data_IF_951254569346
#
_entry.id   IF_951254569346
#
_cell.length_a   1.000
_cell.length_b   1.000
_cell.length_c   1.000
_cell.angle_alpha   90.00
_cell.angle_beta   90.00
_cell.angle_gamma   90.00
#
_symmetry.space_group_name_H-M   'P 1'
#
loop_
_entity.id
_entity.type
_entity.pdbx_description
1 polymer ?
#
# COMPACT_ATOMS: atom_id res chain seq x y z
N UNK A 1 -52.70 -12.98 10.13
CA UNK A 1 -52.30 -13.58 9.46
C UNK A 1 -50.28 -12.93 10.25
N UNK A 2 -50.03 -13.97 10.63
CA UNK A 2 -48.47 -13.21 11.27
C UNK A 2 -47.64 -13.89 10.11
N UNK A 3 -46.58 -12.77 9.53
CA UNK A 3 -45.54 -13.36 9.00
C UNK A 3 -44.56 -13.20 10.12
N UNK A 4 -44.24 -14.26 10.17
CA UNK A 4 -43.00 -14.96 11.06
C UNK A 4 -41.83 -14.23 9.68
N UNK A 5 -41.01 -13.11 10.79
CA UNK A 5 -39.29 -12.85 10.39
C UNK A 5 -38.68 -13.95 10.54
N UNK A 6 -38.02 -14.76 9.61
CA UNK A 6 -37.02 -15.66 9.82
C UNK A 6 -35.62 -14.69 10.21
N UNK A 7 -34.84 -15.00 11.76
CA UNK A 7 -33.40 -14.25 11.84
C UNK A 7 -32.49 -14.76 10.69
N UNK A 8 -31.86 -13.23 10.14
CA UNK A 8 -30.80 -13.37 9.37
C UNK A 8 -29.81 -13.99 10.06
N UNK A 9 -29.10 -15.26 9.69
CA UNK A 9 -27.69 -15.85 10.20
C UNK A 9 -26.95 -14.84 10.25
N UNK A 10 -26.48 -14.71 11.24
CA UNK A 10 -25.05 -13.73 11.78
C UNK A 10 -24.06 -14.96 11.16
N UNK A 11 -22.91 -14.46 10.18
CA UNK A 11 -21.77 -14.91 9.68
C UNK A 11 -21.01 -15.67 11.17
N UNK A 12 -20.51 -16.99 10.87
CA UNK A 12 -19.93 -17.28 12.09
C UNK A 12 -18.54 -16.40 11.81
N UNK A 13 -17.69 -16.17 13.28
CA UNK A 13 -16.05 -15.74 13.45
C UNK A 13 -15.26 -16.08 12.36
N UNK A 14 -15.36 -17.44 12.09
CA UNK A 14 -14.24 -18.29 11.01
C UNK A 14 -14.92 -17.48 9.70
N UNK A 15 -16.02 -17.73 8.98
CA UNK A 15 -16.56 -16.40 7.72
C UNK A 15 -16.41 -15.33 7.89
N UNK A 16 -16.77 -14.69 9.06
CA UNK A 16 -15.92 -12.90 9.10
C UNK A 16 -14.36 -12.93 8.66
N UNK A 17 -13.91 -14.07 9.56
CA UNK A 17 -12.42 -13.81 9.29
C UNK A 17 -11.39 -14.13 7.80
N UNK A 18 -12.17 -15.37 7.25
CA UNK A 18 -12.44 -16.04 6.13
C UNK A 18 -12.52 -14.76 4.86
N UNK A 19 -13.43 -14.25 5.11
CA UNK A 19 -13.80 -12.90 4.01
C UNK A 19 -12.80 -11.59 4.26
N UNK A 20 -12.88 -11.35 5.55
CA UNK A 20 -11.56 -10.52 5.60
C UNK A 20 -10.04 -10.64 5.43
N UNK A 21 -9.60 -12.13 4.95
CA UNK A 21 -8.48 -12.36 4.58
C UNK A 21 -8.42 -12.50 3.14
N UNK A 22 -9.63 -12.96 2.30
CA UNK A 22 -9.69 -12.93 0.72
C UNK A 22 -9.64 -11.45 0.42
N UNK A 23 -10.36 -10.10 1.41
CA UNK A 23 -10.29 -9.11 0.70
C UNK A 23 -9.07 -8.14 0.91
N UNK A 24 -7.85 -8.84 1.92
CA UNK A 24 -6.65 -7.74 1.79
C UNK A 24 -5.87 -8.48 0.83
N UNK A 25 -5.73 -9.96 0.55
CA UNK A 25 -4.52 -10.61 -0.55
C UNK A 25 -5.43 -10.23 -1.23
N UNK A 26 -6.59 -9.72 -1.95
CA UNK A 26 -7.16 -9.06 -3.70
C UNK A 26 -6.87 -7.98 -3.70
N UNK A 27 -6.82 -7.02 -2.68
CA UNK A 27 -6.93 -5.45 -2.82
C UNK A 27 -5.25 -5.32 -2.60
N UNK A 28 -4.27 -5.66 -1.60
CA UNK A 28 -3.20 -5.60 -1.73
C UNK A 28 -2.14 -6.07 -3.05
N UNK A 29 -2.85 -7.77 -3.76
CA UNK A 29 -2.44 -7.85 -5.08
C UNK A 29 -2.82 -6.99 -6.48
N UNK A 30 -4.02 -6.47 -6.40
CA UNK A 30 -4.91 -5.35 -7.51
C UNK A 30 -3.38 -4.12 -7.15
N UNK A 31 -3.14 -3.71 -6.15
CA UNK A 31 -2.71 -2.24 -5.70
C UNK A 31 -1.02 -2.62 -6.22
N UNK A 32 -0.30 -3.81 -5.90
CA UNK A 32 1.02 -4.27 -5.99
C UNK A 32 0.67 -4.54 -7.58
N UNK A 33 -0.27 -5.09 -8.03
CA UNK A 33 0.00 -5.65 -9.73
C UNK A 33 0.03 -3.46 -10.45
N UNK A 34 -0.30 -2.64 -9.94
CA UNK A 34 -0.40 -1.30 -10.51
C UNK A 34 1.42 -0.83 -10.28
N UNK A 35 1.50 -0.61 -9.44
CA UNK A 35 3.22 -0.91 -8.78
C UNK A 35 3.85 -1.34 -9.50
N UNK A 36 4.02 -2.83 -9.77
CA UNK A 36 4.78 -3.60 -10.69
C UNK A 36 4.79 -3.30 -11.92
N UNK A 37 3.71 -2.57 -12.51
CA UNK A 37 3.42 -1.76 -14.06
C UNK A 37 4.24 -0.43 -13.92
N UNK A 38 4.56 -0.07 -13.15
CA UNK A 38 5.31 1.02 -13.15
C UNK A 38 6.87 1.13 -13.06
N UNK A 39 6.84 -0.15 -12.26
CA UNK A 39 8.80 -0.32 -12.12
C UNK A 39 8.90 -1.01 -13.80
N UNK A 40 8.05 -1.96 -14.24
CA UNK A 40 8.74 -2.47 -15.09
C UNK A 40 8.43 -1.44 -16.42
N UNK A 41 7.90 -0.19 -16.04
CA UNK A 41 7.83 0.73 -17.30
C UNK A 41 9.11 1.49 -17.14
N UNK A 42 9.98 1.72 -16.04
CA UNK A 42 11.03 2.29 -15.75
C UNK A 42 11.92 2.00 -16.67
N UNK A 43 12.52 2.73 -17.83
CA UNK A 43 13.01 2.27 -18.53
C UNK A 43 14.76 3.04 -17.66
N UNK A 44 16.09 2.31 -17.97
CA UNK A 44 17.16 2.22 -17.61
C UNK A 44 17.82 3.99 -17.04
N UNK A 45 17.63 5.10 -18.13
CA UNK A 45 17.68 6.60 -17.77
C UNK A 45 16.85 7.24 -16.96
N UNK A 46 15.39 6.70 -16.43
CA UNK A 46 14.79 7.16 -15.74
C UNK A 46 14.90 6.58 -14.36
N UNK A 47 15.92 6.10 -13.93
CA UNK A 47 15.86 5.59 -12.26
C UNK A 47 16.28 6.79 -11.67
N UNK A 48 17.28 7.67 -11.82
CA UNK A 48 17.46 8.73 -11.61
C UNK A 48 16.53 9.98 -11.08
N UNK A 49 15.65 9.79 -12.12
CA UNK A 49 14.61 10.86 -12.45
C UNK A 49 13.83 11.56 -10.68
N UNK A 50 13.89 12.76 -10.47
CA UNK A 50 13.55 13.17 -9.12
C UNK A 50 12.20 12.45 -9.41
N UNK A 51 11.76 12.03 -7.63
CA UNK A 51 10.48 11.88 -7.46
C UNK A 51 9.52 13.31 -7.02
N UNK A 52 8.07 12.93 -6.60
CA UNK A 52 7.48 14.14 -6.08
C UNK A 52 8.12 13.96 -4.46
N UNK A 53 8.37 12.81 -4.37
CA UNK A 53 8.99 12.71 -2.59
C UNK A 53 10.37 13.80 -2.83
N UNK A 54 10.39 14.97 -1.90
CA UNK A 54 11.51 15.37 -1.64
C UNK A 54 12.87 14.43 -1.50
N UNK A 55 14.01 14.79 -2.21
CA UNK A 55 15.04 13.88 -1.96
C UNK A 55 15.05 12.66 -2.16
N UNK A 56 14.13 11.81 -3.12
CA UNK A 56 14.04 10.61 -3.63
C UNK A 56 13.82 10.93 -4.83
N UNK A 57 14.85 9.88 -5.81
CA UNK A 57 14.59 9.25 -7.08
C UNK A 57 13.61 8.46 -7.11
N UNK A 58 13.01 7.96 -8.25
CA UNK A 58 12.37 7.22 -8.83
C UNK A 58 12.68 6.02 -8.37
N UNK A 59 14.33 5.33 -8.43
CA UNK A 59 14.85 4.28 -7.83
C UNK A 59 14.55 4.75 -5.82
N UNK A 60 14.73 5.89 -5.33
CA UNK A 60 14.67 5.74 -4.49
C UNK A 60 13.41 5.40 -3.65
N UNK A 61 12.19 5.60 -4.11
CA UNK A 61 10.57 5.49 -4.10
C UNK A 61 10.57 3.77 -4.22
N UNK A 62 11.14 2.93 -4.98
CA UNK A 62 11.27 1.65 -5.35
C UNK A 62 11.84 0.86 -3.79
N UNK A 63 13.41 1.27 -4.08
CA UNK A 63 13.88 0.94 -2.78
C UNK A 63 12.80 1.33 -1.08
N UNK A 64 12.61 2.49 -1.25
CA UNK A 64 11.43 2.41 0.16
C UNK A 64 10.21 1.13 0.08
N UNK A 65 9.60 1.10 -1.16
CA UNK A 65 8.94 0.01 -0.95
C UNK A 65 9.37 -1.15 -0.79
N UNK A 66 10.60 -1.60 -1.55
CA UNK A 66 10.96 -2.73 -1.40
C UNK A 66 11.36 -3.27 0.63
N UNK A 67 12.49 -2.18 0.87
CA UNK A 67 12.69 -2.30 1.86
C UNK A 67 11.32 -2.47 3.22
N UNK A 68 10.19 -1.72 2.72
CA UNK A 68 8.96 -1.84 4.21
C UNK A 68 8.54 -3.33 3.32
N UNK A 69 8.32 -3.86 2.41
CA UNK A 69 8.19 -5.09 2.40
C UNK A 69 8.98 -6.41 3.06
N UNK A 70 10.32 -6.30 2.68
CA UNK A 70 11.44 -6.65 3.36
C UNK A 70 11.66 -6.75 5.17
N UNK A 71 11.04 -5.49 5.26
CA UNK A 71 10.47 -5.47 6.70
C UNK A 71 9.80 -6.27 7.52
N UNK A 72 8.37 -6.42 6.58
CA UNK A 72 7.47 -7.14 6.94
C UNK A 72 7.43 -8.50 7.04
N UNK A 73 8.12 -8.79 5.75
CA UNK A 73 8.05 -10.35 5.45
C UNK A 73 9.30 -10.70 6.59
N UNK A 74 10.56 -10.04 7.08
CA UNK A 74 11.29 -10.69 8.39
C UNK A 74 10.65 -10.54 9.82
N UNK A 75 9.84 -10.02 9.78
CA UNK A 75 8.98 -10.06 10.94
C UNK A 75 7.77 -11.28 11.30
N UNK A 76 7.46 -11.43 10.30
CA UNK A 76 6.50 -12.41 10.15
C UNK A 76 7.03 -13.78 10.05
N UNK A 77 8.06 -13.78 9.12
CA UNK A 77 9.26 -15.21 8.80
C UNK A 77 10.27 -15.23 10.12
N UNK A 78 11.05 -14.59 10.78
CA UNK A 78 12.03 -14.18 11.81
C UNK A 78 13.12 -14.33 10.65
N UNK A 79 14.02 -13.36 11.27
CA UNK A 79 15.13 -12.60 10.30
C UNK A 79 15.52 -11.21 10.63
N UNK A 80 16.52 -10.85 10.01
CA UNK A 80 16.53 -9.45 9.91
C UNK A 80 16.13 -8.97 8.38
N UNK A 81 16.11 -7.57 8.04
CA UNK A 81 15.55 -7.23 7.07
C UNK A 81 17.02 -6.42 6.23
N UNK A 82 17.01 -6.78 5.18
CA UNK A 82 18.11 -6.26 4.46
C UNK A 82 17.61 -5.07 3.72
N UNK A 83 18.74 -4.06 3.57
CA UNK A 83 18.37 -3.14 2.89
C UNK A 83 18.56 -3.59 1.27
N UNK A 84 17.87 -2.95 0.21
CA UNK A 84 18.08 -3.06 -1.14
C UNK A 84 19.71 -2.44 -1.75
N UNK A 85 20.83 -3.28 -1.66
CA UNK A 85 21.94 -3.05 -2.24
C UNK A 85 21.85 -2.07 -3.50
N UNK A 86 23.39 -1.40 -3.79
CA UNK A 86 22.87 -0.48 -4.80
C UNK A 86 23.36 -1.16 -5.90
N UNK A 87 23.65 -2.00 -6.39
CA UNK A 87 23.61 -2.66 -7.40
C UNK A 87 22.23 -3.54 -7.84
N UNK A 88 21.89 -4.21 -6.90
CA UNK A 88 20.52 -4.73 -7.18
C UNK A 88 19.67 -4.17 -7.92
N UNK A 89 18.93 -4.79 -8.78
CA UNK A 89 17.72 -4.76 -9.66
C UNK A 89 16.67 -4.66 -8.87
N UNK A 90 15.92 -3.40 -9.07
CA UNK A 90 14.76 -2.97 -8.45
C UNK A 90 13.67 -3.49 -9.07
N UNK A 91 13.60 -4.13 -10.34
CA UNK A 91 12.42 -4.75 -10.57
C UNK A 91 12.36 -6.25 -10.04
N UNK A 92 13.93 -7.02 -10.00
CA UNK A 92 13.73 -7.91 -9.53
C UNK A 92 13.39 -8.09 -7.89
N UNK A 93 14.24 -7.00 -7.43
CA UNK A 93 13.73 -7.01 -5.91
C UNK A 93 12.58 -6.84 -5.35
N UNK A 94 11.81 -5.93 -6.39
CA UNK A 94 10.07 -5.52 -6.17
C UNK A 94 9.66 -7.10 -6.64
N UNK A 95 9.68 -7.75 -7.58
CA UNK A 95 8.78 -9.35 -7.36
C UNK A 95 9.53 -9.89 -6.48
N UNK A 96 10.25 -9.78 -6.05
CA UNK A 96 11.10 -11.17 -4.92
C UNK A 96 9.50 -10.89 -3.86
N UNK A 97 9.87 -9.85 -3.27
CA UNK A 97 9.25 -9.23 -2.09
C UNK A 97 7.93 -9.24 -2.57
N UNK A 98 7.16 -8.70 -3.22
CA UNK A 98 5.47 -8.69 -3.63
C UNK A 98 5.10 -10.08 -3.95
N UNK A 99 5.93 -11.53 -4.32
CA UNK A 99 5.42 -12.61 -4.47
C UNK A 99 5.86 -13.21 -2.76
N UNK A 100 6.60 -13.00 -2.09
CA UNK A 100 7.22 -13.47 -0.69
C UNK A 100 5.70 -12.85 0.39
N UNK A 101 5.04 -11.41 0.26
CA UNK A 101 4.14 -11.11 0.77
C UNK A 101 2.50 -11.47 0.24
N UNK A 102 2.96 -11.70 -1.57
CA UNK A 102 1.27 -12.93 -1.70
C UNK A 102 1.55 -14.18 -0.86
N UNK A 103 2.30 -15.02 -0.85
CA UNK A 103 2.44 -16.13 0.02
C UNK A 103 1.76 -15.90 1.75
N UNK A 104 2.53 -14.78 2.30
CA UNK A 104 2.15 -14.27 3.49
C UNK A 104 0.50 -14.51 3.73
N UNK A 105 -0.19 -13.26 2.86
CA UNK A 105 -1.27 -13.26 2.45
C UNK A 105 -2.59 -14.39 2.28
N UNK A 106 -1.52 -14.99 1.72
CA UNK A 106 -2.51 -16.44 0.98
C UNK A 106 -2.56 -17.40 2.47
N UNK A 107 -1.57 -17.13 3.38
CA UNK A 107 -1.12 -18.34 4.79
C UNK A 107 -2.66 -17.86 6.29
N UNK A 108 -3.34 -18.04 6.40
CA UNK A 108 -4.07 -17.95 7.96
C UNK A 108 -3.26 -17.77 9.18
N UNK A 109 -2.48 -18.62 9.29
CA UNK A 109 -1.44 -18.54 10.00
C UNK A 109 -0.10 -17.34 10.29
N UNK A 110 0.32 -16.70 8.82
CA UNK A 110 0.97 -15.70 8.41
C UNK A 110 0.33 -14.78 8.80
N UNK A 111 -0.85 -14.37 8.45
CA UNK A 111 -1.97 -13.23 8.41
C UNK A 111 -1.77 -13.08 9.84
N UNK A 112 -2.53 -14.21 10.62
CA UNK A 112 -2.60 -13.47 12.04
C UNK A 112 -1.48 -13.50 13.02
N UNK A 113 -0.01 -13.60 12.77
CA UNK A 113 0.85 -13.31 13.35
C UNK A 113 1.21 -11.76 13.87
N UNK A 114 1.41 -11.49 14.89
CA UNK A 114 1.35 -10.28 15.80
C UNK A 114 3.02 -9.63 15.27
N UNK A 115 3.27 -8.48 14.32
CA UNK A 115 4.30 -8.24 14.25
C UNK A 115 4.47 -6.65 14.73
N UNK A 116 5.39 -6.21 14.66
CA UNK A 116 5.04 -4.57 15.11
C UNK A 116 4.65 -3.63 14.00
N UNK A 117 3.26 -2.87 14.07
CA UNK A 117 3.08 -2.14 13.19
C UNK A 117 3.12 -0.33 13.76
N UNK A 118 3.10 0.38 12.91
CA UNK A 118 2.97 1.90 13.28
C UNK A 118 2.09 2.52 14.60
N UNK A 119 1.41 1.19 14.88
CA UNK A 119 0.44 1.87 16.18
C UNK A 119 0.76 1.14 17.25
N UNK A 120 1.86 0.22 17.43
CA UNK A 120 2.09 -0.84 17.97
C UNK A 120 2.34 -2.65 17.70
N UNK A 121 2.10 -3.55 18.26
CA UNK A 121 1.49 -4.32 18.01
C UNK A 121 0.44 -4.69 17.38
N UNK A 122 0.64 -5.67 16.32
CA UNK A 122 -0.90 -5.55 15.17
C UNK A 122 -0.76 -7.53 14.52
N UNK A 123 -1.33 -7.92 14.06
CA UNK A 123 -1.70 -8.69 12.98
C UNK A 123 -0.93 -8.33 11.74
N UNK A 124 0.00 -9.37 11.11
CA UNK A 124 0.73 -8.94 9.94
C UNK A 124 -0.42 -8.33 8.72
N UNK A 125 -1.46 -9.23 8.53
CA UNK A 125 -2.62 -8.85 7.69
C UNK A 125 -3.05 -7.77 7.83
N UNK A 126 -2.88 -6.87 9.01
CA UNK A 126 -3.46 -5.62 9.82
C UNK A 126 -2.56 -4.53 9.17
N UNK A 127 -1.25 -4.89 9.34
CA UNK A 127 -0.16 -4.00 8.57
C UNK A 127 0.04 -4.48 7.25
N UNK A 128 -0.33 -5.20 6.47
CA UNK A 128 -0.28 -5.17 5.16
C UNK A 128 -1.49 -4.60 4.26
N UNK A 129 -2.77 -4.99 4.99
CA UNK A 129 -3.84 -4.54 4.17
C UNK A 129 -4.06 -2.67 4.68
N UNK A 130 -3.50 -2.16 5.49
CA UNK A 130 -4.04 -1.21 5.86
C UNK A 130 -3.09 0.10 5.63
N UNK A 131 -1.47 -0.45 6.13
CA UNK A 131 -0.89 0.41 5.81
C UNK A 131 0.29 0.08 4.45
N UNK A 132 0.82 -0.93 4.52
CA UNK A 132 1.74 -1.51 3.30
C UNK A 132 0.66 -1.18 2.08
N UNK A 133 -0.29 -1.73 1.70
CA UNK A 133 -1.03 -1.28 0.38
C UNK A 133 -1.28 0.10 0.02
N UNK A 134 -1.82 0.90 1.51
CA UNK A 134 -1.91 1.88 1.28
C UNK A 134 -0.37 2.79 0.63
N UNK A 135 1.09 2.51 1.49
CA UNK A 135 2.11 2.97 0.75
C UNK A 135 2.46 2.75 -0.83
N UNK A 136 2.28 1.54 -1.13
CA UNK A 136 2.10 1.02 -2.39
C UNK A 136 1.16 1.89 -3.24
N UNK A 137 -0.13 2.08 -2.77
CA UNK A 137 -0.48 2.88 -3.50
C UNK A 137 0.01 4.08 -3.96
N UNK A 138 0.49 5.13 -2.99
CA UNK A 138 0.37 6.54 -3.37
C UNK A 138 1.98 6.54 -3.85
N UNK A 139 3.02 5.24 -3.54
CA UNK A 139 4.49 5.06 -4.41
C UNK A 139 4.34 5.02 -5.77
N UNK A 140 2.96 4.32 -6.47
CA UNK A 140 2.58 4.10 -7.55
C UNK A 140 2.55 4.98 -8.51
N UNK A 141 1.91 6.47 -8.02
CA UNK A 141 1.66 7.65 -8.38
C UNK A 141 3.44 8.05 -8.53
N UNK A 142 4.28 7.98 -7.08
CA UNK A 142 4.72 8.88 -7.31
C UNK A 142 6.05 8.42 -8.19
N UNK A 143 6.46 7.10 -8.29
CA UNK A 143 7.20 6.32 -9.36
C UNK A 143 6.67 6.90 -10.27
N UNK A 144 5.26 6.50 -11.31
CA UNK A 144 4.69 6.75 -12.42
C UNK A 144 5.44 8.43 -12.61
N UNK A 145 5.20 9.31 -12.03
CA UNK A 145 5.06 10.62 -12.33
C UNK A 145 6.74 11.21 -12.57
N UNK A 146 7.62 10.29 -12.13
CA UNK A 146 9.03 10.67 -11.57
C UNK A 146 9.39 9.99 -13.32
N UNK A 147 9.11 8.82 -13.46
CA UNK A 147 9.60 7.92 -15.28
C UNK A 147 8.57 8.66 -16.39
N UNK A 148 7.85 9.35 -16.11
CA UNK A 148 6.24 9.93 -16.78
C UNK A 148 5.81 9.04 -17.46
N UNK A 149 5.69 7.69 -16.99
CA UNK A 149 4.10 6.66 -16.76
C UNK A 149 2.81 7.60 -16.93
N UNK A 150 1.74 5.99 -17.07
CA UNK A 150 0.24 6.40 -16.73
C UNK A 150 0.15 6.88 -15.02
N UNK A 151 -0.75 8.16 -15.14
CA UNK A 151 -0.01 8.23 -13.32
C UNK A 151 -1.74 7.92 -12.80
N UNK A 152 -1.98 7.15 -13.62
CA UNK A 152 -3.85 6.66 -13.18
C UNK A 152 -3.67 5.53 -12.17
N UNK A 153 -4.42 5.83 -10.98
CA UNK A 153 -4.42 4.84 -10.23
C UNK A 153 -5.84 4.03 -10.39
N UNK A 154 -6.07 3.09 -9.61
CA UNK A 154 -7.32 2.31 -9.31
C UNK A 154 -7.99 2.80 -8.73
N UNK A 155 -9.45 3.40 -9.21
CA UNK A 155 -10.02 4.40 -8.60
C UNK A 155 -10.77 4.18 -7.36
N UNK A 156 -11.22 2.56 -7.31
CA UNK A 156 -11.60 1.65 -6.12
C UNK A 156 -10.91 1.78 -4.85
N UNK A 157 -9.71 1.41 -4.93
CA UNK A 157 -8.46 1.88 -3.95
C UNK A 157 -7.81 2.92 -3.73
N UNK A 158 -7.99 4.16 -4.42
CA UNK A 158 -8.35 5.36 -4.71
C UNK A 158 -9.16 5.58 -3.03
N UNK A 159 -10.70 5.69 -3.55
CA UNK A 159 -11.57 5.81 -2.86
C UNK A 159 -11.41 5.16 -1.73
N UNK A 160 -11.29 3.68 -1.37
CA UNK A 160 -10.79 2.67 -0.29
C UNK A 160 -9.65 3.67 1.04
N UNK A 161 -8.60 4.27 0.12
CA UNK A 161 -7.49 4.71 0.49
C UNK A 161 -7.79 5.99 1.73
N UNK A 162 -8.52 6.48 0.66
CA UNK A 162 -8.76 8.14 1.05
C UNK A 162 -9.89 7.98 2.19
N UNK A 163 -10.73 7.60 2.17
CA UNK A 163 -11.72 6.99 3.12
C UNK A 163 -11.52 6.56 4.61
N UNK A 164 -10.49 5.73 4.21
CA UNK A 164 -9.84 5.08 5.52
C UNK A 164 -8.88 6.19 6.30
N UNK A 165 -8.13 7.27 5.60
CA UNK A 165 -7.43 8.10 5.93
C UNK A 165 -8.25 9.62 6.49
N UNK A 166 -8.99 10.09 6.00
CA UNK A 166 -10.12 10.60 6.40
C UNK A 166 -10.19 11.34 7.79
N UNK A 167 -10.70 10.36 8.96
CA UNK A 167 -10.68 10.25 10.13
C UNK A 167 -9.22 10.42 11.08
N UNK A 168 -8.18 10.08 9.97
CA UNK A 168 -6.90 10.10 10.89
C UNK A 168 -5.81 11.62 10.34
N UNK A 169 -6.64 12.42 9.74
CA UNK A 169 -6.44 13.90 9.31
C UNK A 169 -5.05 14.08 10.38
N UNK A 170 -5.53 14.37 10.77
CA UNK A 170 -4.23 14.74 12.27
C UNK A 170 -3.22 14.00 12.92
N UNK A 171 -3.24 12.40 12.74
CA UNK A 171 -2.28 11.69 13.19
C UNK A 171 -1.60 11.07 12.11
N UNK A 172 -1.66 11.56 10.78
CA UNK A 172 -0.93 11.37 9.64
C UNK A 172 -0.07 12.81 9.23
N UNK A 173 -0.01 13.87 10.11
CA UNK A 173 0.60 14.69 9.67
C UNK A 173 1.55 14.77 10.80
N UNK A 174 2.11 13.77 11.36
CA UNK A 174 3.49 13.70 11.56
C UNK A 174 4.72 13.75 10.70
N UNK A 175 5.78 14.19 10.83
CA UNK A 175 6.99 14.08 10.67
C UNK A 175 7.35 12.44 9.95
N UNK A 176 7.66 12.37 8.73
CA UNK A 176 7.99 11.27 7.90
C UNK A 176 6.65 10.35 7.28
N UNK A 177 5.45 10.77 8.01
CA UNK A 177 4.12 10.11 6.94
C UNK A 177 3.95 11.19 6.30
N UNK A 178 2.87 12.08 6.21
CA UNK A 178 2.73 12.21 4.97
C UNK A 178 2.79 14.44 5.28
N UNK A 179 2.95 15.05 4.42
CA UNK A 179 3.33 16.76 4.42
C UNK A 179 1.60 17.23 4.70
N UNK A 180 1.57 18.77 5.47
CA UNK A 180 0.51 19.26 5.06
C UNK A 180 -0.29 18.76 3.74
N UNK A 181 -1.48 19.29 3.93
CA UNK A 181 -2.67 19.33 3.10
C UNK A 181 -2.62 20.37 2.13
N UNK A 182 -2.87 19.77 0.96
CA UNK A 182 -3.45 20.68 0.30
C UNK A 182 -4.86 21.10 -0.28
N UNK A 183 -5.00 22.32 -0.74
CA UNK A 183 -6.32 22.42 -1.05
C UNK A 183 -6.35 21.47 -2.82
N UNK A 184 -7.21 20.81 -3.10
CA UNK A 184 -7.86 20.53 -4.24
C UNK A 184 -8.32 21.37 -5.00
N UNK A 185 -8.20 21.58 -6.11
CA UNK A 185 -8.89 22.24 -7.32
C UNK A 185 -10.62 21.92 -7.19
N UNK A 186 -11.54 23.29 -7.20
CA UNK A 186 -12.83 22.99 -7.57
C UNK A 186 -13.19 21.73 -8.40
N UNK A 187 -13.96 20.48 -8.15
CA UNK A 187 -14.35 19.83 -9.12
C UNK A 187 -13.36 18.21 -9.37
N UNK A 188 -12.31 18.83 -8.29
CA UNK A 188 -10.92 17.68 -8.75
C UNK A 188 -11.63 16.01 -8.83
N UNK A 189 -11.24 15.25 -9.15
CA UNK A 189 -11.42 13.94 -9.09
C UNK A 189 -11.06 13.41 -7.84
N UNK A 190 -11.55 12.10 -7.33
CA UNK A 190 -11.26 11.87 -6.31
C UNK A 190 -9.55 11.36 -6.03
N UNK A 191 -8.98 10.90 -7.10
CA UNK A 191 -7.35 10.85 -7.24
C UNK A 191 -6.66 12.20 -6.84
N UNK A 192 -7.24 13.28 -7.47
CA UNK A 192 -6.64 14.60 -7.83
C UNK A 192 -6.84 14.70 -5.84
N UNK A 193 -8.27 14.81 -4.93
CA UNK A 193 -8.77 15.34 -4.35
C UNK A 193 -7.40 14.76 -3.03
N UNK A 194 -7.44 12.78 -3.32
CA UNK A 194 -6.49 12.06 -2.30
C UNK A 194 -5.40 12.60 -2.06
N UNK A 195 -4.85 13.03 -3.45
CA UNK A 195 -3.23 13.22 -3.41
C UNK A 195 -2.93 14.58 -3.02
N UNK A 196 -3.68 15.55 -3.15
CA UNK A 196 -3.82 16.72 -2.49
C UNK A 196 -3.65 16.67 -0.83
N UNK A 197 -4.98 16.09 -0.59
CA UNK A 197 -4.80 15.45 1.02
C UNK A 197 -3.66 14.89 1.88
N UNK A 198 -3.43 14.00 0.62
CA UNK A 198 -1.51 13.39 0.95
C UNK A 198 -0.45 14.48 1.11
N UNK A 199 -0.68 15.91 0.34
CA UNK A 199 0.17 17.07 0.40
C UNK A 199 1.00 16.96 -0.84
N UNK A 200 0.23 16.13 -2.11
CA UNK A 200 1.04 15.96 -3.57
C UNK A 200 0.75 16.61 -4.63
N UNK A 201 1.20 17.40 -5.39
CA UNK A 201 0.64 18.45 -6.25
C UNK A 201 0.50 17.04 -7.77
N UNK A 202 -0.97 17.04 -8.05
CA UNK A 202 -1.20 15.89 -9.41
C UNK A 202 -1.08 17.27 -10.24
#
# INVERSE_FOLDING_TARGET
>A
MLRSKTPELSASPRETYASGMTDVQENYRLVSSGFGAAVRAAAPDKWGAQSPCEQWTARDVVTHVVENHRGVIASVRGGESEPLGADEDPSQAWEKATRAIGEITGDPEAVGKEIDGPTGKMPAGQVIGQFMTMDVLVHTWDLARAIGADERLDEESVLRAYEALKPLDAMIRQPFVFGPKLDAPAGADVQTEFLYFLGRRA
#
